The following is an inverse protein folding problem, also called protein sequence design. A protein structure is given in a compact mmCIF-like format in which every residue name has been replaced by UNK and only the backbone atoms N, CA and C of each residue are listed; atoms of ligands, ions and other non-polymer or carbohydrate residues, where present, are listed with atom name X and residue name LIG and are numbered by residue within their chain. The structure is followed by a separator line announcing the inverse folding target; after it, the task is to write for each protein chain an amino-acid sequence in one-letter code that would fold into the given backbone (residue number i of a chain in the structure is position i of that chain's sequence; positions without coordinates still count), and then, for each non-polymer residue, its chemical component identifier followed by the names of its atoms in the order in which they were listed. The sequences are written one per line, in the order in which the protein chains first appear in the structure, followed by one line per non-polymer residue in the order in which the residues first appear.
data_IF_122220778595
#
_entry.id   IF_122220778595
#
_cell.length_a   1.000
_cell.length_b   1.000
_cell.length_c   1.000
_cell.angle_alpha   90.00
_cell.angle_beta   90.00
_cell.angle_gamma   90.00
#
_symmetry.space_group_name_H-M   'P 1'
#
loop_
_entity.id
_entity.type
_entity.pdbx_description
1 polymer ?
#
# COMPACT_ATOMS: atom_id res chain seq x y z
N UNK A 1 -13.67 8.08 5.19
CA UNK A 1 -13.79 9.51 5.81
C UNK A 1 -15.28 9.97 5.48
N UNK A 2 -15.60 10.14 4.66
CA UNK A 2 -17.04 11.53 4.61
C UNK A 2 -18.41 10.41 4.21
N UNK A 3 -18.24 9.62 3.67
CA UNK A 3 -19.61 8.84 3.94
C UNK A 3 -19.96 8.30 5.73
N UNK A 4 -18.46 8.01 6.04
CA UNK A 4 -18.52 7.37 7.23
C UNK A 4 -19.44 8.26 8.53
N UNK A 5 -19.12 9.47 7.85
CA UNK A 5 -19.62 11.03 8.94
C UNK A 5 -21.50 11.21 8.12
N UNK A 6 -21.66 10.66 7.83
CA UNK A 6 -23.15 10.77 7.04
C UNK A 6 -23.28 11.40 5.89
N UNK A 7 -22.28 11.95 4.97
CA UNK A 7 -22.77 12.76 3.86
C UNK A 7 -22.69 11.76 3.06
N UNK A 8 -23.47 12.12 1.68
CA UNK A 8 -23.79 11.59 0.59
C UNK A 8 -22.99 12.19 -0.17
N UNK A 9 -22.46 10.92 -0.58
CA UNK A 9 -20.89 10.54 -1.53
C UNK A 9 -21.10 10.21 -2.81
N UNK A 10 -20.54 10.83 -3.51
CA UNK A 10 -20.76 10.30 -4.94
C UNK A 10 -19.64 10.52 -5.63
N UNK A 11 -18.97 8.87 -5.98
CA UNK A 11 -17.02 8.87 -6.68
C UNK A 11 -17.43 8.29 -7.91
N UNK A 12 -16.81 9.05 -9.18
CA UNK A 12 -16.53 8.82 -10.08
C UNK A 12 -14.70 8.35 -10.50
N UNK A 13 -14.71 7.44 -11.25
CA UNK A 13 -13.48 6.73 -12.08
C UNK A 13 -13.31 6.44 -12.96
N UNK A 14 -12.39 6.85 -13.79
CA UNK A 14 -12.32 6.90 -15.14
C UNK A 14 -12.25 5.01 -15.43
N UNK A 15 -11.29 4.50 -14.88
CA UNK A 15 -11.11 3.58 -14.81
C UNK A 15 -11.89 2.27 -14.79
N UNK A 16 -12.26 0.98 -15.29
CA UNK A 16 -13.57 0.02 -15.12
C UNK A 16 -12.91 -0.40 -13.40
N UNK A 17 -14.03 -0.75 -12.74
CA UNK A 17 -13.90 -1.41 -11.30
C UNK A 17 -12.82 -2.65 -11.65
N UNK A 18 -11.88 -2.75 -10.56
CA UNK A 18 -10.81 -2.99 -10.61
C UNK A 18 -11.36 -4.60 -10.32
N UNK A 19 -12.33 -4.44 -8.90
CA UNK A 19 -12.62 -5.68 -8.54
C UNK A 19 -13.24 -6.85 -9.43
N UNK A 20 -13.89 -6.40 -10.70
CA UNK A 20 -13.96 -6.86 -11.98
C UNK A 20 -12.69 -7.79 -12.36
N UNK A 21 -13.08 -9.43 -13.08
CA UNK A 21 -11.54 -10.18 -13.30
C UNK A 21 -11.63 -9.35 -14.67
N UNK A 22 -12.59 -9.62 -15.75
CA UNK A 22 -12.15 -8.48 -17.12
C UNK A 22 -10.99 -7.09 -16.88
N UNK A 23 -11.69 -6.58 -15.87
CA UNK A 23 -10.76 -5.37 -15.68
C UNK A 23 -9.46 -5.86 -15.33
N UNK A 24 -8.87 -6.43 -14.55
CA UNK A 24 -7.69 -6.75 -14.03
C UNK A 24 -6.66 -7.31 -15.00
N UNK A 25 -7.44 -7.92 -15.95
CA UNK A 25 -6.49 -8.45 -17.34
C UNK A 25 -6.00 -7.28 -18.43
N UNK A 26 -6.98 -5.86 -17.79
CA UNK A 26 -6.76 -4.85 -19.46
C UNK A 26 -5.75 -3.68 -18.75
N UNK A 27 -5.93 -3.88 -17.03
CA UNK A 27 -4.89 -2.94 -16.47
C UNK A 27 -3.48 -3.16 -16.45
N UNK A 28 -2.90 -2.24 -16.79
CA UNK A 28 -1.17 -1.72 -16.86
C UNK A 28 -0.76 -0.89 -15.49
N UNK A 29 -1.18 -2.05 -14.34
CA UNK A 29 -0.78 -1.06 -13.26
C UNK A 29 0.65 -0.80 -13.30
N UNK A 30 0.97 0.47 -12.86
CA UNK A 30 2.10 1.04 -13.24
C UNK A 30 3.37 0.46 -11.99
N UNK A 31 2.98 0.08 -11.00
CA UNK A 31 3.48 -1.10 -9.91
C UNK A 31 2.81 -2.10 -9.36
N UNK A 32 3.12 -3.21 -9.17
CA UNK A 32 2.72 -4.30 -8.88
C UNK A 32 2.27 -3.74 -6.58
N UNK A 33 3.60 -3.54 -6.47
CA UNK A 33 3.51 -2.94 -5.26
C UNK A 33 3.75 -1.70 -4.58
N UNK A 34 3.42 -1.41 -3.37
CA UNK A 34 3.35 0.07 -2.82
C UNK A 34 3.95 0.29 -1.78
N UNK A 35 5.28 0.77 -1.30
CA UNK A 35 5.69 1.12 0.14
C UNK A 35 4.71 2.17 1.12
N UNK A 36 4.31 1.86 2.04
CA UNK A 36 3.49 2.62 2.97
C UNK A 36 4.33 2.80 4.09
N UNK A 37 4.43 3.74 4.86
CA UNK A 37 4.71 4.42 5.41
C UNK A 37 3.96 4.48 7.25
N UNK A 38 4.30 4.77 8.51
CA UNK A 38 3.66 4.95 9.61
C UNK A 38 2.16 5.59 9.08
N UNK A 39 2.53 6.84 8.39
CA UNK A 39 1.56 7.97 8.43
C UNK A 39 0.34 7.11 7.09
N UNK A 40 0.33 6.01 5.93
CA UNK A 40 -0.21 5.65 5.49
C UNK A 40 -0.75 4.69 6.49
N UNK A 41 -0.17 3.87 6.97
CA UNK A 41 -0.95 2.96 8.08
C UNK A 41 -2.16 3.64 8.96
N UNK A 42 -1.43 4.61 9.86
CA UNK A 42 -2.23 5.66 10.42
C UNK A 42 -3.47 5.78 10.18
N UNK A 43 -3.48 6.61 8.66
CA UNK A 43 -4.32 7.45 7.93
C UNK A 43 -5.52 5.78 7.70
N UNK A 44 -5.57 4.64 7.12
CA UNK A 44 -6.09 4.00 6.82
C UNK A 44 -6.90 3.27 8.58
N UNK A 45 -6.10 3.34 9.26
CA UNK A 45 -6.53 2.93 10.74
C UNK A 45 -7.22 3.99 11.40
N UNK A 46 -6.96 5.27 10.87
CA UNK A 46 -8.30 6.31 11.29
C UNK A 46 -9.40 5.96 10.95
N UNK A 47 -9.80 5.45 9.75
CA UNK A 47 -11.05 5.49 8.58
C UNK A 47 -11.28 4.03 9.32
N UNK A 48 -10.74 3.58 9.07
CA UNK A 48 -11.18 1.35 9.17
C UNK A 48 -9.96 0.87 10.13
N UNK A 49 -10.00 0.40 11.03
CA UNK A 49 -8.85 -0.38 11.98
C UNK A 49 -8.88 -1.85 11.19
N UNK A 50 -9.63 -2.25 10.73
CA UNK A 50 -10.02 -3.87 10.26
C UNK A 50 -9.67 -3.94 9.16
N UNK A 51 -9.42 -2.56 8.40
CA UNK A 51 -9.19 -2.37 7.03
C UNK A 51 -7.40 -2.87 6.99
N UNK A 52 -6.75 -1.40 7.90
CA UNK A 52 -5.45 -1.42 8.43
C UNK A 52 -5.12 -2.98 8.51
N UNK A 53 -5.72 -3.61 9.60
CA UNK A 53 -4.87 -4.99 10.08
C UNK A 53 -5.38 -5.70 9.09
N UNK A 54 -5.92 -5.98 8.05
CA UNK A 54 -5.93 -6.90 6.90
C UNK A 54 -4.67 -6.59 6.11
N UNK A 55 -4.63 -5.38 5.90
CA UNK A 55 -3.45 -4.92 4.97
C UNK A 55 -2.07 -5.26 5.69
N UNK A 56 -1.98 -5.31 6.89
CA UNK A 56 -0.67 -5.41 7.93
C UNK A 56 -0.77 -6.96 7.58
N UNK A 57 -1.63 -8.04 7.03
CA UNK A 57 -1.30 -9.25 7.26
C UNK A 57 -0.39 -10.10 6.16
N UNK A 58 -0.56 -8.63 5.42
CA UNK A 58 -0.09 -8.94 3.64
C UNK A 58 1.18 -8.69 3.48
N UNK A 59 1.60 -7.46 4.36
CA UNK A 59 2.86 -6.17 4.26
C UNK A 59 3.83 -7.22 4.27
N UNK A 60 5.08 -6.68 3.48
CA UNK A 60 6.25 -7.32 3.71
C UNK A 60 7.27 -6.05 4.56
N UNK A 61 7.72 -5.86 5.63
CA UNK A 61 8.72 -5.50 6.26
C UNK A 61 9.73 -4.99 5.63
N UNK A 62 9.92 -3.98 5.34
CA UNK A 62 11.31 -3.30 4.40
C UNK A 62 12.09 -2.63 5.33
N UNK A 63 12.70 -3.01 6.07
CA UNK A 63 13.94 -2.33 7.43
C UNK A 63 15.11 -1.19 7.28
N UNK A 64 15.00 -1.28 5.84
CA UNK A 64 16.33 -0.16 5.33
C UNK A 64 16.22 -0.62 3.95
N UNK A 65 17.23 -0.05 2.99
CA UNK A 65 17.41 0.01 1.74
C UNK A 65 18.59 -1.06 1.60
N UNK A 66 18.64 -1.47 0.73
CA UNK A 66 20.03 -2.47 -0.49
C UNK A 66 20.63 -1.31 -1.37
N UNK A 67 21.55 -1.25 -1.46
CA UNK A 67 22.31 -0.24 -2.18
C UNK A 67 23.29 -1.09 -2.96
N UNK A 68 23.40 -1.30 -3.86
CA UNK A 68 23.73 -2.41 -4.98
C UNK A 68 25.01 -1.11 -5.58
N UNK A 69 26.21 -1.76 -5.50
CA UNK A 69 27.29 -0.63 -5.92
C UNK A 69 27.67 -1.39 -7.04
N UNK A 70 28.51 -0.50 -7.91
CA UNK A 70 28.72 -1.38 -9.53
C UNK A 70 29.93 -1.80 -9.64
N UNK A 71 31.09 -2.07 -8.32
CA UNK A 71 31.59 -3.30 -8.20
C UNK A 71 31.14 -4.47 -7.92
N UNK A 72 29.50 -4.56 -7.96
CA UNK A 72 28.75 -5.72 -7.46
C UNK A 72 28.65 -5.83 -5.45
N UNK A 73 29.71 -5.16 -4.97
CA UNK A 73 29.33 -4.59 -3.39
C UNK A 73 27.81 -4.68 -2.79
N UNK A 74 27.44 -4.95 -2.51
CA UNK A 74 25.94 -4.35 -1.14
C UNK A 74 25.98 -3.57 -0.11
N UNK A 75 25.23 -2.91 0.02
CA UNK A 75 25.35 -2.26 1.30
C UNK A 75 23.97 -1.81 1.89
N UNK A 76 23.90 -2.18 3.15
CA UNK A 76 22.89 -2.36 3.70
C UNK A 76 22.53 -1.19 4.61
N UNK A 77 21.49 0.13 4.56
CA UNK A 77 21.21 1.09 5.27
C UNK A 77 19.50 0.50 5.64
N UNK A 78 20.18 0.70 7.20
CA UNK A 78 18.55 0.50 8.25
C UNK A 78 17.84 2.20 7.77
N UNK A 79 16.56 2.22 7.62
CA UNK A 79 16.08 3.56 7.91
C UNK A 79 15.74 3.89 9.31
N UNK A 80 15.64 3.33 10.43
CA UNK A 80 15.54 3.54 11.69
C UNK A 80 16.73 2.70 12.78
N UNK A 81 17.03 3.28 13.87
CA UNK A 81 18.24 2.32 14.79
C UNK A 81 16.93 1.62 15.24
N UNK A 82 15.80 1.97 15.96
CA UNK A 82 14.86 1.72 16.62
C UNK A 82 14.16 0.22 16.54
N UNK A 83 14.22 0.07 14.68
CA UNK A 83 13.63 -0.64 14.04
C UNK A 83 12.35 -0.08 13.43
N UNK A 84 12.25 0.76 13.24
CA UNK A 84 11.10 1.20 12.49
C UNK A 84 10.63 1.08 10.95
N UNK A 85 10.39 0.57 10.21
CA UNK A 85 10.14 0.09 9.01
C UNK A 85 9.09 0.62 7.97
N UNK A 86 9.23 1.04 6.46
CA UNK A 86 8.11 0.81 5.74
C UNK A 86 7.79 -0.60 5.45
N UNK A 87 6.59 -0.88 5.02
CA UNK A 87 5.95 -2.13 4.27
C UNK A 87 5.50 -1.95 2.73
N UNK A 88 5.94 -3.13 2.38
CA UNK A 88 5.83 -2.89 1.07
C UNK A 88 4.42 -4.08 0.92
N UNK A 89 3.26 -3.19 0.23
CA UNK A 89 1.85 -3.95 -0.03
C UNK A 89 1.67 -3.99 -1.12
N UNK A 90 0.46 -5.40 -1.69
CA UNK A 90 0.05 -5.61 -3.00
C UNK A 90 -1.00 -3.90 -3.32
N UNK A 91 -0.87 -3.28 -4.33
CA UNK A 91 -1.53 -2.38 -5.43
C UNK A 91 -3.16 -2.61 -5.18
N UNK A 92 -2.91 -3.42 -5.84
CA UNK A 92 -4.44 -4.12 -6.16
C UNK A 92 -5.19 -4.65 -4.88
N UNK A 93 -4.42 -5.01 -3.77
CA UNK A 93 -5.17 -5.10 -2.48
C UNK A 93 -5.88 -3.96 -1.90
N UNK A 94 -4.80 -3.05 -2.22
CA UNK A 94 -5.34 -1.96 -1.15
C UNK A 94 -6.68 -1.07 -2.32
N UNK A 95 -6.54 -0.90 -3.53
CA UNK A 95 -7.17 -0.40 -4.99
C UNK A 95 -8.62 -1.15 -4.19
N UNK A 96 -8.73 -2.37 -3.91
CA UNK A 96 -10.04 -3.35 -4.40
C UNK A 96 -10.85 -4.07 -3.13
N UNK A 97 -10.20 -2.96 -2.12
CA UNK A 97 -10.38 -2.89 -0.73
C UNK A 97 -11.73 -2.18 -0.15
N UNK A 98 -12.75 -3.08 0.37
CA UNK A 98 -14.34 -2.40 1.20
C UNK A 98 -13.56 -1.47 2.04
#
# INVERSE_FOLDING_TARGET
MLAKRGWQVSLYEARPDPRLSSARAASQQRSINLAISHRGISAIQAIDGSMAQRFMQTAIPMKGRMIHQLDGKWNSQLYDRDGQCINSIDRALLSSSR
#
